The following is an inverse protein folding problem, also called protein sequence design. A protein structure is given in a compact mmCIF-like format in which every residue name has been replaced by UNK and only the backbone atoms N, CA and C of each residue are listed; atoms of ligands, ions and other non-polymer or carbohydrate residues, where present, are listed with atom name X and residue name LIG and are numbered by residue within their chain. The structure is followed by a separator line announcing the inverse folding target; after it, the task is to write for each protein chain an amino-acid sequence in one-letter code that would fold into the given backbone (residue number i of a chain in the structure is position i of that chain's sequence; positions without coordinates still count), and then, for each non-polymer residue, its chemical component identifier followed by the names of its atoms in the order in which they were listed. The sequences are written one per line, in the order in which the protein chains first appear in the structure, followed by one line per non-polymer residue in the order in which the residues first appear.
data_IF_813632233958
#
_entry.id   IF_813632233958
#
_cell.length_a   1.000
_cell.length_b   1.000
_cell.length_c   1.000
_cell.angle_alpha   90.00
_cell.angle_beta   90.00
_cell.angle_gamma   90.00
#
_symmetry.space_group_name_H-M   'P 1'
#
loop_
_entity.id
_entity.type
_entity.pdbx_description
1 polymer ?
#
# COMPACT_ATOMS: atom_id res chain seq x y z
N UNK A 1 -19.02 2.61 -14.66
CA UNK A 1 -17.97 1.21 -14.76
C UNK A 1 -17.04 1.37 -13.98
N UNK A 2 -16.10 1.11 -13.45
CA UNK A 2 -15.25 0.70 -12.70
C UNK A 2 -14.00 0.66 -13.41
N UNK A 3 -13.12 0.33 -13.00
CA UNK A 3 -11.52 0.03 -13.83
C UNK A 3 -10.71 -0.91 -13.27
N UNK A 4 -10.19 -1.60 -13.58
CA UNK A 4 -9.44 -2.57 -13.64
C UNK A 4 -7.88 -2.27 -13.79
N UNK A 5 -6.93 -1.94 -12.10
CA UNK A 5 -5.31 -1.66 -12.25
C UNK A 5 -4.50 -3.00 -11.60
N UNK A 6 -3.56 -2.83 -11.95
CA UNK A 6 -2.39 -3.51 -11.86
C UNK A 6 -1.13 -2.86 -10.17
N UNK A 7 -1.51 -3.75 -9.22
CA UNK A 7 -0.35 -3.32 -8.21
C UNK A 7 0.92 -4.28 -7.69
N UNK A 8 1.90 -3.32 -7.54
CA UNK A 8 2.77 -4.16 -7.41
C UNK A 8 3.35 -3.54 -5.92
N UNK A 9 2.73 -4.71 -4.90
CA UNK A 9 2.60 -4.19 -3.46
C UNK A 9 4.34 -4.60 -3.15
N UNK A 10 5.57 -3.68 -3.26
CA UNK A 10 6.65 -4.51 -2.88
C UNK A 10 7.12 -4.27 -1.85
N UNK A 11 8.29 -4.29 -0.66
CA UNK A 11 8.64 -4.41 0.64
C UNK A 11 9.17 -3.06 0.77
N UNK A 12 9.86 -2.54 -0.26
CA UNK A 12 10.31 -1.04 -0.07
C UNK A 12 9.30 -0.15 -0.67
N UNK A 13 9.39 -0.29 -2.25
CA UNK A 13 8.03 0.70 -3.07
C UNK A 13 6.81 -0.05 -3.67
N UNK A 14 6.01 0.62 -3.74
CA UNK A 14 4.96 0.19 -4.05
C UNK A 14 4.27 1.21 -5.55
N UNK A 15 3.82 0.36 -6.55
CA UNK A 15 3.29 0.99 -8.05
C UNK A 15 2.22 0.62 -8.27
N UNK A 16 1.53 1.58 -9.18
CA UNK A 16 0.22 1.09 -10.03
C UNK A 16 0.35 1.34 -11.27
N UNK A 17 0.00 0.56 -12.25
CA UNK A 17 -0.08 0.67 -13.80
C UNK A 17 -1.56 -0.11 -13.93
N UNK A 18 -1.94 0.93 -15.39
CA UNK A 18 -3.02 0.85 -16.07
C UNK A 18 -2.85 0.13 -17.75
N UNK A 19 -3.46 -0.54 -17.95
CA UNK A 19 -3.52 -0.65 -19.39
C UNK A 19 -3.72 0.23 -20.50
N UNK A 20 -2.38 0.97 -21.72
CA UNK A 20 -2.99 1.93 -22.05
C UNK A 20 -2.85 0.78 -23.65
N UNK A 21 -4.19 0.46 -24.17
CA UNK A 21 -4.05 -0.33 -24.99
C UNK A 21 -3.39 -1.63 -25.00
N UNK A 22 -2.78 -2.34 -25.35
CA UNK A 22 -2.07 -3.57 -24.58
C UNK A 22 -0.74 -3.22 -23.92
N UNK A 23 -0.35 -1.99 -23.90
CA UNK A 23 0.87 -1.79 -23.00
C UNK A 23 0.97 -1.48 -21.45
N UNK A 24 1.01 -1.64 -21.20
CA UNK A 24 1.19 -1.72 -19.20
C UNK A 24 1.88 -0.09 -18.98
N UNK A 25 0.95 0.58 -18.31
CA UNK A 25 1.71 1.97 -17.93
C UNK A 25 1.75 2.47 -16.39
N UNK A 26 2.92 2.24 -15.48
CA UNK A 26 2.58 2.91 -14.70
C UNK A 26 2.61 4.51 -14.81
N UNK A 27 1.76 4.77 -13.62
CA UNK A 27 0.88 5.96 -13.38
C UNK A 27 1.79 6.80 -12.10
N UNK A 28 1.64 8.18 -12.37
CA UNK A 28 1.98 8.95 -11.22
C UNK A 28 0.84 8.91 -10.21
N UNK A 29 1.75 9.10 -8.47
CA UNK A 29 0.68 9.12 -7.49
C UNK A 29 0.74 10.60 -7.45
N UNK A 30 -0.08 10.94 -6.42
CA UNK A 30 -0.78 12.24 -6.28
C UNK A 30 0.56 13.12 -5.89
N UNK A 31 1.99 12.78 -4.89
CA UNK A 31 2.76 13.84 -4.89
C UNK A 31 3.78 13.83 -6.49
N UNK A 32 3.05 12.96 -7.18
CA UNK A 32 3.94 12.92 -8.89
C UNK A 32 5.33 11.88 -8.67
N UNK A 33 5.17 11.19 -7.75
CA UNK A 33 5.94 9.86 -8.43
C UNK A 33 5.59 8.63 -8.91
N UNK A 34 6.09 8.23 -9.65
CA UNK A 34 5.73 6.60 -9.99
C UNK A 34 5.78 5.69 -9.08
N UNK A 35 6.75 5.61 -8.20
CA UNK A 35 6.42 4.88 -6.81
C UNK A 35 6.34 5.40 -5.82
N UNK A 36 5.74 4.64 -5.14
CA UNK A 36 4.83 4.91 -3.45
C UNK A 36 5.62 4.34 -2.62
N UNK A 37 6.34 4.79 -1.60
CA UNK A 37 7.01 4.09 -0.98
C UNK A 37 6.11 3.37 -0.20
N UNK A 38 6.34 1.76 0.53
CA UNK A 38 5.37 0.89 1.13
C UNK A 38 5.85 1.32 3.09
N UNK A 39 5.32 2.51 2.66
CA UNK A 39 5.75 3.14 4.64
C UNK A 39 3.93 3.58 4.63
N UNK A 40 3.43 3.12 6.54
CA UNK A 40 2.96 3.78 6.73
C UNK A 40 3.08 4.85 7.96
N UNK A 41 2.91 6.02 8.44
CA UNK A 41 2.91 6.29 9.40
C UNK A 41 1.33 7.26 10.36
N UNK A 42 1.23 6.73 11.63
CA UNK A 42 0.44 7.42 12.38
C UNK A 42 0.87 8.77 13.21
N UNK A 43 -0.27 9.29 13.15
CA UNK A 43 -0.08 10.96 13.83
C UNK A 43 -0.76 10.99 14.90
N UNK A 44 -0.18 12.11 15.68
CA UNK A 44 -0.65 12.00 17.32
C UNK A 44 -2.31 12.76 17.06
N UNK A 45 -2.58 12.84 16.07
CA UNK A 45 -4.18 13.44 16.02
C UNK A 45 -4.79 12.18 15.22
N UNK A 46 -4.86 11.25 15.50
CA UNK A 46 -5.83 10.13 14.81
C UNK A 46 -5.25 9.89 13.75
N UNK A 47 -4.92 10.58 12.73
CA UNK A 47 -4.67 10.39 11.36
C UNK A 47 -3.31 9.62 10.77
N UNK A 48 -3.51 9.20 9.56
CA UNK A 48 -2.30 8.15 9.06
C UNK A 48 -2.04 9.18 7.54
N UNK A 49 -0.06 8.78 7.12
CA UNK A 49 0.10 9.04 6.08
C UNK A 49 0.34 7.50 5.40
N UNK A 50 1.09 7.64 3.83
CA UNK A 50 1.12 6.47 3.50
C UNK A 50 2.29 7.35 2.39
N UNK A 51 3.09 6.45 1.79
CA UNK A 51 3.98 6.60 1.15
C UNK A 51 5.12 7.93 1.43
N UNK A 52 5.29 8.69 0.47
CA UNK A 52 6.65 9.48 0.81
C UNK A 52 6.21 10.46 1.73
N UNK A 53 5.00 11.05 2.48
CA UNK A 53 4.72 12.10 3.73
C UNK A 53 4.90 10.89 4.83
N UNK A 54 4.63 9.90 5.09
CA UNK A 54 4.97 8.69 5.82
C UNK A 54 6.43 8.57 5.91
N UNK A 55 7.16 8.35 5.10
CA UNK A 55 8.47 8.47 4.81
C UNK A 55 9.47 9.32 5.75
N UNK A 56 9.12 10.75 5.39
CA UNK A 56 9.55 11.73 5.56
C UNK A 56 9.04 11.58 7.89
N UNK A 57 7.92 10.71 8.04
CA UNK A 57 7.74 11.06 9.35
C UNK A 57 8.35 10.22 10.14
N UNK A 58 9.17 9.44 9.50
CA UNK A 58 9.36 8.03 10.17
C UNK A 58 11.26 8.99 11.25
N UNK A 59 11.77 9.89 10.72
CA UNK A 59 12.85 10.68 11.76
C UNK A 59 12.43 11.36 12.97
N UNK A 60 10.85 11.63 12.32
CA UNK A 60 10.34 12.35 13.62
C UNK A 60 9.15 11.87 14.64
N UNK A 61 8.74 10.57 13.98
CA UNK A 61 7.63 9.72 14.92
C UNK A 61 7.87 8.08 14.37
N UNK A 62 9.16 7.54 14.50
CA UNK A 62 9.96 6.30 14.20
C UNK A 62 9.17 4.72 15.15
N UNK A 63 8.09 5.26 16.06
CA UNK A 63 7.71 4.44 17.06
C UNK A 63 6.05 4.21 16.71
N UNK A 64 5.85 4.98 15.44
CA UNK A 64 4.13 5.41 14.74
C UNK A 64 4.42 5.46 13.48
N UNK A 65 5.27 5.11 12.74
CA UNK A 65 6.01 4.86 11.02
C UNK A 65 6.40 2.93 11.08
N UNK A 66 5.67 2.61 10.19
CA UNK A 66 6.20 0.92 9.85
C UNK A 66 6.79 1.02 8.49
N UNK A 67 7.82 0.16 8.11
CA UNK A 67 8.34 -0.23 6.70
C UNK A 67 8.45 -1.69 6.28
N UNK A 68 8.23 -1.68 5.36
CA UNK A 68 8.40 -3.22 4.85
C UNK A 68 7.34 -4.44 5.51
N UNK A 69 5.99 -3.65 5.00
CA UNK A 69 4.89 -5.01 6.28
C UNK A 69 4.73 -5.70 5.75
N UNK A 70 5.19 -6.03 4.38
CA UNK A 70 5.28 -7.17 2.98
C UNK A 70 5.98 -7.97 3.80
N UNK A 71 6.88 -8.20 4.61
CA UNK A 71 7.62 -8.77 4.87
C UNK A 71 7.03 -9.60 6.42
N UNK A 72 6.17 -9.06 6.82
CA UNK A 72 5.37 -9.77 8.15
C UNK A 72 3.96 -10.31 7.25
N UNK A 73 3.58 -10.28 6.25
CA UNK A 73 2.69 -10.98 6.33
C UNK A 73 2.71 -12.18 6.20
N UNK A 74 1.24 -12.12 6.60
CA UNK A 74 0.73 -14.22 6.98
C UNK A 74 1.75 -14.32 8.64
N UNK A 75 2.28 -13.37 9.34
CA UNK A 75 2.91 -13.49 10.45
C UNK A 75 1.92 -13.02 11.84
N UNK A 76 2.35 -13.04 12.81
CA UNK A 76 1.71 -13.01 13.83
C UNK A 76 1.94 -11.41 14.35
N UNK A 77 2.78 -10.40 13.13
CA UNK A 77 3.42 -9.18 13.89
C UNK A 77 2.08 -8.54 14.37
N UNK A 78 2.17 -7.47 14.90
CA UNK A 78 1.29 -6.28 15.25
C UNK A 78 1.88 -4.99 15.73
N UNK A 79 1.44 -3.44 14.93
CA UNK A 79 2.29 -2.85 15.18
C UNK A 79 0.84 -2.02 16.43
N UNK A 80 1.06 -1.53 17.56
CA UNK A 80 0.47 -1.11 18.53
C UNK A 80 0.28 0.13 18.32
N UNK A 81 -0.84 1.07 18.25
CA UNK A 81 -0.86 2.48 17.63
C UNK A 81 -1.75 2.99 18.66
N UNK A 82 -1.62 3.88 19.68
CA UNK A 82 -3.17 4.32 20.77
C UNK A 82 -3.70 3.57 20.94
N UNK A 83 -3.25 2.35 21.28
CA UNK A 83 -4.25 1.03 21.94
C UNK A 83 -5.05 0.04 20.89
N UNK A 84 -4.80 0.59 19.65
CA UNK A 84 -5.13 -0.47 18.63
C UNK A 84 -3.83 -1.36 18.22
N UNK A 85 -4.18 -2.88 17.80
CA UNK A 85 -2.85 -3.45 17.25
C UNK A 85 -3.24 -3.52 15.83
N UNK A 86 -2.76 -3.60 15.00
CA UNK A 86 -2.87 -3.31 13.40
C UNK A 86 -1.82 -4.49 13.10
N UNK A 87 -2.91 -5.03 12.30
CA UNK A 87 -1.79 -6.65 11.44
C UNK A 87 -1.56 -6.25 10.90
N UNK A 88 -0.26 -6.97 9.91
CA UNK A 88 -0.07 -6.79 8.65
C UNK A 88 -1.06 -6.54 7.64
N UNK A 89 -2.52 -7.33 7.76
CA UNK A 89 -3.23 -6.83 6.54
C UNK A 89 -3.89 -5.70 6.34
N UNK A 90 -4.14 -5.49 8.12
CA UNK A 90 -4.62 -3.82 7.90
C UNK A 90 -3.68 -2.69 7.34
N UNK A 91 -2.58 -3.03 7.40
CA UNK A 91 -1.24 -2.21 7.69
C UNK A 91 -1.33 -2.26 5.66
N UNK A 92 -1.58 -3.13 4.85
CA UNK A 92 -1.01 -3.32 3.86
C UNK A 92 -2.68 -2.90 3.25
N UNK A 93 -3.64 -2.60 3.38
CA UNK A 93 -4.52 -2.39 3.19
C UNK A 93 -4.83 -0.77 3.39
N UNK A 94 -4.16 -0.25 4.01
CA UNK A 94 -3.88 1.22 4.00
C UNK A 94 -3.10 1.53 2.88
N UNK A 95 -2.20 0.56 2.41
CA UNK A 95 -0.96 0.96 0.91
C UNK A 95 -1.94 1.05 0.21
N UNK A 96 -3.02 0.03 0.11
CA UNK A 96 -3.63 -0.35 -0.77
C UNK A 96 -4.61 0.53 -1.55
N UNK A 97 -5.02 1.25 -0.10
CA UNK A 97 -6.22 2.17 -0.44
C UNK A 97 -5.48 3.75 -0.63
N UNK A 98 -4.38 3.81 -0.07
CA UNK A 98 -3.62 5.00 -0.92
C UNK A 98 -3.72 5.07 -2.31
N UNK A 99 -3.38 3.83 -3.24
CA UNK A 99 -2.86 3.78 -4.22
C UNK A 99 -4.38 3.62 -5.08
N UNK A 100 -4.68 2.88 -4.51
CA UNK A 100 -6.63 3.32 -5.21
C UNK A 100 -7.23 4.70 -5.38
N UNK A 101 -6.72 5.40 -4.10
CA UNK A 101 -6.96 6.39 -4.60
C UNK A 101 -6.66 7.35 -5.69
N UNK A 102 -5.20 7.14 -5.51
CA UNK A 102 -4.21 7.62 -6.64
C UNK A 102 -4.52 7.68 -7.73
N UNK A 103 -4.94 6.35 -8.05
CA UNK A 103 -5.40 5.71 -9.64
C UNK A 103 -6.78 6.37 -9.73
N UNK A 104 -7.54 6.30 -8.91
CA UNK A 104 -9.13 6.63 -9.46
C UNK A 104 -8.73 8.64 -9.56
N UNK A 105 -7.55 9.43 -8.86
CA UNK A 105 -7.74 10.79 -9.27
C UNK A 105 -7.01 10.91 -10.49
N UNK A 106 -5.81 9.99 -10.78
CA UNK A 106 -5.44 10.08 -12.17
C UNK A 106 -5.94 9.89 -13.43
N UNK A 107 -6.78 8.57 -13.61
CA UNK A 107 -8.11 7.98 -14.42
C UNK A 107 -9.09 8.88 -14.15
N UNK A 108 -9.24 9.97 -12.82
CA UNK A 108 -10.59 10.34 -13.24
C UNK A 108 -11.91 9.33 -13.31
N UNK A 109 -11.60 8.22 -12.78
CA UNK A 109 -12.49 6.84 -12.62
C UNK A 109 -12.43 6.29 -11.33
N UNK A 110 -13.87 5.60 -11.26
CA UNK A 110 -13.63 4.74 -10.05
C UNK A 110 -12.77 3.39 -10.46
N UNK A 111 -12.15 2.82 -9.49
CA UNK A 111 -11.27 1.56 -9.66
C UNK A 111 -12.35 0.33 -8.64
N UNK A 112 -12.61 -0.37 -9.57
CA UNK A 112 -13.30 -1.55 -9.14
C UNK A 112 -12.42 -2.64 -9.22
N UNK A 113 -11.53 -2.99 -9.30
CA UNK A 113 -10.67 -4.38 -9.48
C UNK A 113 -8.94 -3.92 -9.39
N UNK A 114 -8.20 -4.86 -8.70
CA UNK A 114 -7.45 -4.72 -8.79
C UNK A 114 -6.26 -6.33 -8.66
N UNK A 115 -4.87 -6.46 -9.65
CA UNK A 115 -4.55 -7.24 -9.64
C UNK A 115 -3.34 -7.45 -8.96
N UNK A 116 -3.04 -8.01 -7.96
CA UNK A 116 -1.99 -7.64 -7.04
C UNK A 116 -0.89 -8.59 -7.40
N UNK A 117 0.40 -8.46 -7.24
CA UNK A 117 1.35 -8.91 -7.44
C UNK A 117 2.17 -9.63 -6.79
N UNK A 118 2.48 -11.05 -6.14
CA UNK A 118 2.94 -11.50 -4.86
C UNK A 118 4.37 -12.02 -5.35
N UNK A 119 5.60 -12.42 -4.36
CA UNK A 119 6.45 -12.77 -4.84
C UNK A 119 6.15 -14.57 -4.65
N UNK A 120 7.20 -15.23 -6.26
CA UNK A 120 6.69 -16.80 -5.62
C UNK A 120 7.14 -17.41 -4.89
N UNK A 121 7.52 -17.08 -3.83
CA UNK A 121 8.13 -17.63 -2.71
C UNK A 121 7.24 -17.22 -1.13
N UNK A 122 5.86 -16.70 -1.74
CA UNK A 122 5.19 -16.47 -0.74
C UNK A 122 3.83 -17.91 -0.87
N UNK A 123 4.06 -18.29 0.81
CA UNK A 123 3.55 -19.74 0.75
C UNK A 123 1.67 -18.97 1.02
N UNK A 124 0.92 -20.24 1.25
CA UNK A 124 -0.25 -19.96 1.20
C UNK A 124 -1.20 -18.98 2.63
N UNK A 125 -0.74 -19.05 3.60
CA UNK A 125 -0.57 -18.04 4.61
C UNK A 125 -0.44 -16.57 4.06
N UNK A 126 0.56 -16.12 3.61
CA UNK A 126 1.30 -15.34 3.28
C UNK A 126 0.39 -14.13 1.90
N UNK A 127 0.20 -15.36 0.88
CA UNK A 127 -0.86 -15.10 -0.12
C UNK A 127 -2.49 -14.55 0.34
N UNK A 128 -2.97 -15.19 1.34
CA UNK A 128 -4.24 -15.56 1.64
C UNK A 128 -3.97 -13.78 2.94
N UNK A 129 -3.22 -13.77 3.72
CA UNK A 129 -3.22 -12.51 4.27
C UNK A 129 -3.34 -11.31 2.72
N UNK A 130 -2.59 -11.05 1.67
CA UNK A 130 -2.33 -10.32 0.88
C UNK A 130 -4.02 -10.32 0.40
N UNK A 131 -4.66 -10.99 0.09
CA UNK A 131 -6.13 -11.10 -0.28
C UNK A 131 -7.09 -10.75 0.41
N UNK A 132 -6.88 -10.85 1.90
CA UNK A 132 -7.62 -9.90 2.57
C UNK A 132 -7.57 -8.47 2.70
N UNK A 133 -6.14 -8.12 2.89
CA UNK A 133 -5.80 -6.90 2.49
C UNK A 133 -6.73 -6.04 1.92
#
# INVERSE_FOLDING_TARGET
MGRAIGIDLGTTNSCVAILDGDTPKVIANKEGYRTTPSVVSFMPDGTYKVGNLAKRQAAVNPKRTCFSIKRQMGSNFRLKIDGHDYSPQELSALILKKLKVDAEEYLGEEVTDAVITVPAYFDDAQRQATKVA
#
